data_IF_758002860458
#
_entry.id   IF_758002860458
#
_cell.length_a   1.000
_cell.length_b   1.000
_cell.length_c   1.000
_cell.angle_alpha   90.00
_cell.angle_beta   90.00
_cell.angle_gamma   90.00
#
_symmetry.space_group_name_H-M   'P 1'
#
loop_
_entity.id
_entity.type
_entity.pdbx_description
1 polymer ?
#
# COMPACT_ATOMS: atom_id res chain seq x y z
N UNK A 1 0.55 3.53 13.36
CA UNK A 1 -0.09 3.49 11.87
C UNK A 1 -0.99 2.41 12.27
N UNK A 2 -2.48 2.77 11.37
CA UNK A 2 -3.50 1.96 12.18
C UNK A 2 -3.25 0.68 10.59
N UNK A 3 -3.52 -0.09 11.73
CA UNK A 3 -3.71 -1.67 10.93
C UNK A 3 -5.21 -1.94 10.65
N UNK A 4 -5.64 -2.33 9.02
CA UNK A 4 -7.06 -2.95 9.47
C UNK A 4 -6.83 -4.62 9.33
N UNK A 5 -7.73 -4.96 10.41
CA UNK A 5 -8.05 -6.07 10.83
C UNK A 5 -8.89 -6.88 10.43
N UNK A 6 -8.86 -7.92 9.24
CA UNK A 6 -10.13 -7.98 8.58
C UNK A 6 -10.14 -9.98 8.63
N UNK A 7 -11.25 -10.49 9.12
CA UNK A 7 -11.36 -12.04 9.48
C UNK A 7 -11.81 -12.92 8.82
N UNK A 8 -11.33 -13.51 7.93
CA UNK A 8 -11.59 -13.97 6.57
C UNK A 8 -12.88 -15.57 7.06
N UNK A 9 -13.73 -15.98 5.84
CA UNK A 9 -14.42 -16.82 6.47
C UNK A 9 -13.78 -18.14 6.60
N UNK A 10 -12.33 -18.49 6.84
CA UNK A 10 -11.90 -19.61 6.84
C UNK A 10 -10.68 -18.97 7.88
N UNK A 11 -11.35 -18.39 8.97
CA UNK A 11 -10.52 -17.52 10.05
C UNK A 11 -9.05 -17.65 10.00
N UNK A 12 -8.84 -16.68 9.14
CA UNK A 12 -7.29 -16.21 8.97
C UNK A 12 -7.57 -14.65 8.30
N UNK A 13 -6.80 -14.18 10.17
CA UNK A 13 -6.55 -12.84 10.02
C UNK A 13 -5.97 -12.15 9.16
N UNK A 14 -6.40 -10.99 7.92
CA UNK A 14 -6.10 -10.66 7.01
C UNK A 14 -4.99 -8.96 7.62
N UNK A 15 -4.22 -8.62 7.58
CA UNK A 15 -3.55 -7.73 7.92
C UNK A 15 -3.19 -6.41 7.27
N UNK A 16 -4.06 -5.43 6.95
CA UNK A 16 -3.72 -4.52 6.09
C UNK A 16 -3.02 -3.14 6.83
N UNK A 17 -1.48 -2.03 6.21
CA UNK A 17 -1.23 -1.41 7.05
C UNK A 17 -2.05 -0.84 6.25
N UNK A 18 -2.92 0.36 6.73
CA UNK A 18 -2.93 1.37 6.78
C UNK A 18 -2.15 3.03 6.31
N UNK A 19 -2.21 3.18 4.78
CA UNK A 19 -1.36 4.39 4.48
C UNK A 19 -1.89 5.82 5.15
N UNK A 20 -0.65 6.52 6.00
CA UNK A 20 -0.33 7.51 6.63
C UNK A 20 -0.52 8.59 5.70
N UNK A 21 -1.27 9.71 6.56
CA UNK A 21 -2.39 11.05 5.45
C UNK A 21 -1.29 11.68 4.62
N UNK A 22 -0.03 11.72 5.04
CA UNK A 22 1.43 12.43 4.34
C UNK A 22 1.74 11.83 3.32
N UNK A 23 1.45 10.06 2.81
CA UNK A 23 2.08 9.52 2.04
C UNK A 23 0.78 9.71 1.00
N UNK A 24 -0.68 9.55 1.63
CA UNK A 24 -1.75 10.04 0.55
C UNK A 24 -1.30 11.42 0.23
N UNK A 25 -1.21 11.96 1.05
CA UNK A 25 -0.79 13.93 0.08
C UNK A 25 0.19 13.81 -1.04
N UNK A 26 1.27 12.72 -0.34
CA UNK A 26 2.27 12.73 -1.47
C UNK A 26 1.74 12.14 -3.22
N UNK A 27 0.90 11.30 -3.12
CA UNK A 27 0.25 10.35 -3.87
C UNK A 27 -0.80 11.31 -4.55
N UNK A 28 -1.48 12.23 -3.95
CA UNK A 28 -2.21 13.46 -4.58
C UNK A 28 -1.47 14.52 -5.15
N UNK A 29 -0.43 14.68 -4.86
CA UNK A 29 0.69 16.01 -5.20
C UNK A 29 1.26 15.46 -6.71
N UNK A 30 1.34 13.89 -6.71
CA UNK A 30 1.71 13.65 -7.78
C UNK A 30 0.50 13.61 -9.19
N UNK A 31 -0.31 13.76 -8.90
CA UNK A 31 -1.66 13.34 -9.56
C UNK A 31 -1.84 14.58 -9.75
N UNK A 32 -1.32 15.83 -8.90
CA UNK A 32 -2.10 16.90 -9.63
C UNK A 32 -0.78 17.40 -10.77
N UNK A 33 0.73 16.99 -10.45
CA UNK A 33 1.60 17.60 -10.96
C UNK A 33 0.97 16.87 -12.83
N UNK A 34 0.66 15.84 -12.30
CA UNK A 34 0.57 14.94 -13.92
C UNK A 34 -0.73 15.90 -14.63
N UNK A 35 -2.01 15.78 -13.96
CA UNK A 35 -3.19 16.66 -14.43
C UNK A 35 -2.10 18.01 -14.88
N UNK A 36 -1.66 18.99 -14.33
CA UNK A 36 -0.43 20.19 -14.59
C UNK A 36 0.07 20.07 -15.48
N UNK A 37 0.74 19.19 -15.70
CA UNK A 37 1.42 19.14 -17.14
C UNK A 37 0.75 18.53 -18.33
N UNK A 38 -0.40 17.71 -18.11
CA UNK A 38 -1.74 17.36 -19.32
C UNK A 38 -2.39 18.88 -19.45
N UNK A 39 -2.88 19.72 -18.88
CA UNK A 39 -3.70 20.99 -18.68
C UNK A 39 -2.19 22.01 -19.63
N UNK A 40 -0.84 22.00 -19.00
CA UNK A 40 0.38 23.04 -19.41
C UNK A 40 -0.16 22.53 -21.23
N UNK A 41 0.62 21.48 -21.80
CA UNK A 41 0.68 21.00 -22.78
C UNK A 41 -0.79 21.40 -23.58
N UNK A 42 -1.75 20.53 -23.47
CA UNK A 42 -2.90 20.75 -24.01
C UNK A 42 -3.53 22.23 -24.59
N UNK A 43 -3.59 22.80 -23.37
CA UNK A 43 -4.02 24.57 -23.18
C UNK A 43 -2.80 25.34 -23.96
N UNK A 44 -1.87 25.31 -23.52
CA UNK A 44 -0.80 26.37 -23.89
C UNK A 44 -0.19 25.78 -25.16
N UNK A 45 0.02 24.78 -25.45
CA UNK A 45 1.18 24.40 -26.77
C UNK A 45 0.12 23.50 -27.66
N UNK A 46 -0.98 22.77 -27.61
CA UNK A 46 -1.38 22.28 -28.42
C UNK A 46 -2.61 23.35 -29.04
N UNK A 47 -3.51 23.48 -28.25
CA UNK A 47 -4.98 23.95 -28.89
C UNK A 47 -4.18 25.57 -29.32
N UNK A 48 -3.79 25.90 -29.33
CA UNK A 48 -3.22 27.41 -30.37
C UNK A 48 -2.04 26.75 -31.14
N UNK A 49 -1.48 25.82 -31.56
CA UNK A 49 -1.61 25.27 -32.87
C UNK A 49 -2.38 24.71 -33.55
N UNK A 50 -3.16 24.60 -33.43
CA UNK A 50 -4.68 23.76 -34.04
C UNK A 50 -5.47 25.42 -34.89
N UNK A 51 -5.19 26.14 -34.78
CA UNK A 51 -5.48 27.87 -35.08
C UNK A 51 -6.51 28.31 -34.62
N UNK A 52 -7.06 29.52 -35.32
CA UNK A 52 -8.46 29.70 -34.56
C UNK A 52 -9.64 28.99 -35.17
N UNK A 53 -9.76 27.94 -36.14
CA UNK A 53 -10.83 26.77 -36.45
C UNK A 53 -11.06 26.24 -34.61
N UNK A 54 -10.25 25.99 -33.87
CA UNK A 54 -10.08 25.15 -32.61
C UNK A 54 -10.84 25.76 -31.28
N UNK A 55 -11.32 26.65 -31.79
CA UNK A 55 -11.52 28.08 -30.63
C UNK A 55 -13.16 27.66 -30.28
N UNK A 56 -13.58 26.59 -30.65
CA UNK A 56 -15.10 26.08 -30.29
C UNK A 56 -15.05 26.14 -29.21
N UNK A 57 -16.26 26.58 -28.37
CA UNK A 57 -16.76 26.15 -26.89
C UNK A 57 -16.86 24.61 -26.84
N UNK A 58 -17.42 23.94 -28.08
CA UNK A 58 -17.14 22.66 -27.35
C UNK A 58 -16.07 21.60 -27.67
N UNK A 59 -14.79 22.25 -28.20
CA UNK A 59 -13.89 21.19 -28.51
C UNK A 59 -12.72 21.60 -26.89
N UNK A 60 -13.27 22.62 -25.89
CA UNK A 60 -12.98 22.88 -24.78
C UNK A 60 -13.29 22.05 -24.05
N UNK A 61 -14.29 21.61 -23.61
CA UNK A 61 -15.21 21.14 -22.87
C UNK A 61 -14.73 19.27 -23.00
N UNK A 62 -14.50 18.82 -24.50
CA UNK A 62 -13.92 17.71 -24.32
C UNK A 62 -12.62 17.79 -24.02
N UNK A 63 -11.75 18.17 -24.05
CA UNK A 63 -9.89 18.49 -23.85
C UNK A 63 -10.07 18.66 -21.95
N UNK A 64 -11.34 18.93 -21.21
CA UNK A 64 -11.53 19.47 -20.07
C UNK A 64 -12.11 17.67 -19.74
N UNK A 65 -12.68 17.12 -20.23
CA UNK A 65 -13.39 15.53 -20.25
C UNK A 65 -12.38 14.64 -19.51
N UNK A 66 -11.14 14.66 -19.38
CA UNK A 66 -9.91 13.51 -19.25
C UNK A 66 -9.49 14.20 -17.62
N UNK A 67 -9.33 15.50 -17.81
CA UNK A 67 -9.27 15.96 -16.36
C UNK A 67 -10.33 15.82 -15.27
N UNK A 68 -11.38 15.72 -15.85
CA UNK A 68 -12.02 15.57 -14.81
C UNK A 68 -13.10 13.91 -14.02
N UNK A 69 -12.73 13.41 -15.55
CA UNK A 69 -12.87 11.74 -15.58
C UNK A 69 -11.33 11.00 -14.87
N UNK A 70 -10.02 12.08 -14.69
CA UNK A 70 -9.17 10.97 -14.40
C UNK A 70 -8.89 9.59 -13.48
N UNK A 71 -9.54 10.61 -12.03
CA UNK A 71 -9.78 10.03 -10.96
C UNK A 71 -10.26 8.76 -11.13
N UNK A 72 -11.68 8.53 -11.70
CA UNK A 72 -12.76 7.76 -12.12
C UNK A 72 -12.51 6.43 -12.91
N UNK A 73 -11.84 6.61 -13.83
CA UNK A 73 -11.39 5.91 -14.68
C UNK A 73 -10.29 5.46 -14.35
N UNK A 74 -9.12 5.90 -14.06
CA UNK A 74 -8.26 5.06 -13.31
C UNK A 74 -8.89 4.27 -11.75
N UNK A 75 -9.48 4.76 -11.07
CA UNK A 75 -10.14 3.91 -9.92
C UNK A 75 -11.08 2.27 -10.49
N UNK A 76 -12.10 2.88 -11.65
CA UNK A 76 -12.21 1.96 -12.13
C UNK A 76 -11.43 1.00 -12.89
N UNK A 77 -10.84 1.16 -13.58
CA UNK A 77 -9.67 0.21 -14.64
C UNK A 77 -8.46 -0.19 -14.07
N UNK A 78 -7.69 0.24 -13.11
CA UNK A 78 -6.79 0.23 -12.35
C UNK A 78 -7.10 -0.37 -10.51
N UNK A 79 -7.92 -1.48 -10.12
CA UNK A 79 -8.25 -1.88 -9.03
C UNK A 79 -8.37 -0.51 -8.00
N UNK A 80 -8.63 0.93 -8.16
CA UNK A 80 -8.78 1.29 -6.89
C UNK A 80 -7.13 2.51 -6.83
N UNK A 81 -6.72 2.49 -7.99
CA UNK A 81 -5.45 3.08 -8.11
C UNK A 81 -5.30 4.00 -8.86
N UNK A 82 -4.98 5.14 -8.66
CA UNK A 82 -4.51 6.75 -9.79
C UNK A 82 -2.70 6.16 -9.62
N UNK A 83 -2.59 6.93 -10.83
CA UNK A 83 -0.95 7.20 -10.88
C UNK A 83 -0.33 7.53 -9.90
N UNK A 84 -0.35 8.27 -9.21
CA UNK A 84 -0.02 8.98 -7.87
C UNK A 84 -0.02 7.56 -6.89
N UNK A 85 -1.00 7.31 -6.85
CA UNK A 85 -1.19 6.01 -5.72
C UNK A 85 -0.30 4.57 -6.20
N UNK A 86 -0.53 4.80 -7.76
CA UNK A 86 0.57 3.26 -8.07
C UNK A 86 2.63 3.96 -7.83
N UNK A 87 2.50 4.73 -8.18
CA UNK A 87 4.25 5.39 -7.80
C UNK A 87 4.15 5.23 -5.88
N UNK A 88 3.58 5.36 -5.39
CA UNK A 88 3.75 4.73 -3.76
C UNK A 88 3.48 3.81 -3.17
N UNK A 89 2.76 2.74 -4.06
CA UNK A 89 2.88 1.44 -3.76
C UNK A 89 1.09 1.37 -2.88
N UNK A 90 0.42 2.16 -3.26
CA UNK A 90 -1.34 2.45 -2.80
C UNK A 90 -2.39 1.92 -3.17
N UNK A 91 -3.15 1.22 -2.94
CA UNK A 91 -4.35 0.64 -2.76
C UNK A 91 -5.81 1.10 -2.54
N UNK A 92 -6.59 1.01 -2.75
CA UNK A 92 -7.68 0.80 -2.09
C UNK A 92 -8.26 -0.11 -2.36
N UNK A 93 -9.39 -0.74 -0.79
CA UNK A 93 -9.64 -1.68 -0.54
C UNK A 93 -10.91 -1.92 0.02
N UNK A 94 -12.24 -2.56 -0.24
CA UNK A 94 -12.89 -2.74 1.23
C UNK A 94 -12.78 -2.91 2.49
N UNK A 95 -13.42 -2.10 3.44
CA UNK A 95 -13.27 -2.46 5.10
C UNK A 95 -13.34 -4.18 5.34
N UNK A 96 -14.37 -4.93 4.18
CA UNK A 96 -14.10 -6.47 4.28
C UNK A 96 -12.87 -6.67 3.71
N UNK A 97 -11.71 -6.05 3.05
CA UNK A 97 -10.39 -6.64 2.52
C UNK A 97 -10.79 -7.05 1.34
N UNK A 98 -11.94 -6.87 0.81
CA UNK A 98 -11.92 -7.34 -0.52
C UNK A 98 -11.37 -5.68 -1.58
N UNK A 99 -11.54 -6.24 -2.77
CA UNK A 99 -11.05 -5.40 -3.99
C UNK A 99 -12.45 -4.44 -3.63
N UNK A 100 -12.23 -3.10 -4.50
CA UNK A 100 -12.97 -1.86 -4.46
C UNK A 100 -13.79 -1.95 -5.80
N UNK A 101 -15.66 -1.78 -5.26
CA UNK A 101 -16.70 -2.39 -6.46
C UNK A 101 -16.76 -0.78 -7.14
N UNK A 102 -16.94 -1.11 -8.21
CA UNK A 102 -17.43 0.04 -9.04
C UNK A 102 -18.44 0.85 -8.57
N UNK A 103 -18.85 0.92 -7.51
CA UNK A 103 -20.00 1.49 -6.84
C UNK A 103 -19.68 2.46 -6.00
N UNK A 104 -18.62 2.17 -5.28
CA UNK A 104 -17.96 2.21 -4.35
C UNK A 104 -16.35 3.32 -4.65
N UNK A 105 -16.39 3.15 -5.92
CA UNK A 105 -15.37 4.35 -6.66
C UNK A 105 -15.77 5.15 -7.12
N UNK A 106 -17.53 5.02 -7.78
CA UNK A 106 -18.14 6.39 -7.79
C UNK A 106 -18.63 6.83 -6.79
N UNK A 107 -18.86 6.30 -5.79
CA UNK A 107 -19.51 7.24 -4.28
C UNK A 107 -18.17 8.22 -3.64
N UNK A 108 -17.02 7.68 -3.93
CA UNK A 108 -15.78 8.29 -3.38
C UNK A 108 -15.31 9.40 -4.45
N UNK A 109 -15.73 9.33 -6.10
CA UNK A 109 -15.35 9.84 -6.86
C UNK A 109 -16.18 11.56 -7.04
N UNK A 110 -17.75 11.21 -6.91
CA UNK A 110 -18.78 12.05 -6.42
C UNK A 110 -18.62 13.06 -5.23
N UNK A 111 -17.82 12.52 -3.99
CA UNK A 111 -17.43 13.22 -2.99
C UNK A 111 -15.80 13.26 -2.77
N UNK A 112 -15.51 13.56 -3.52
CA UNK A 112 -13.75 14.28 -3.74
C UNK A 112 -13.89 15.51 -3.92
N UNK A 113 -15.12 15.98 -4.36
CA UNK A 113 -15.26 17.63 -4.29
C UNK A 113 -15.11 18.20 -3.25
N UNK A 114 -15.36 17.69 -1.98
CA UNK A 114 -15.69 17.84 -0.50
C UNK A 114 -14.00 17.56 -0.07
N UNK A 115 -13.36 16.96 -0.67
CA UNK A 115 -11.39 16.58 -0.18
C UNK A 115 -10.72 18.41 -0.15
N UNK A 116 -9.55 17.07 -0.48
CA UNK A 116 -8.46 18.30 -1.03
C UNK A 116 -8.58 19.10 -2.54
N UNK A 117 -9.03 18.16 -3.37
CA UNK A 117 -9.60 18.79 -4.90
C UNK A 117 -10.60 20.07 -4.50
N UNK A 118 -11.21 19.79 -3.76
CA UNK A 118 -12.47 21.22 -3.37
C UNK A 118 -11.28 22.96 -2.91
N UNK A 119 -10.46 22.35 -1.94
CA UNK A 119 -9.53 23.38 -1.89
C UNK A 119 -9.14 24.18 -3.31
N UNK A 120 -8.52 23.85 -3.97
CA UNK A 120 -8.19 24.29 -5.45
C UNK A 120 -9.30 25.34 -5.98
N UNK A 121 -10.23 24.35 -5.84
CA UNK A 121 -11.83 25.50 -6.34
C UNK A 121 -11.67 25.86 -5.67
N UNK A 122 -12.10 26.06 -4.28
CA UNK A 122 -12.24 27.44 -3.29
C UNK A 122 -11.03 28.66 -3.29
N UNK A 123 -10.24 27.88 -4.01
CA UNK A 123 -8.70 29.09 -4.11
C UNK A 123 -8.96 29.63 -5.10
N UNK A 124 -9.62 29.06 -6.60
CA UNK A 124 -9.88 29.51 -7.64
C UNK A 124 -11.11 30.48 -7.78
N UNK A 125 -12.22 29.77 -6.87
CA UNK A 125 -13.49 30.77 -6.80
C UNK A 125 -12.98 32.43 -6.04
N UNK A 126 -12.10 32.00 -4.80
CA UNK A 126 -11.50 33.37 -4.13
C UNK A 126 -10.61 34.26 -4.89
N UNK A 127 -10.33 33.77 -6.03
CA UNK A 127 -9.22 34.72 -6.73
C UNK A 127 -9.87 35.81 -8.16
N UNK A 128 -11.52 35.80 -7.77
CA UNK A 128 -12.24 36.08 -8.53
C UNK A 128 -12.84 35.78 -9.66
N UNK A 129 -12.39 34.43 -9.89
CA UNK A 129 -12.94 33.75 -11.38
C UNK A 129 -14.12 33.50 -11.16
N UNK A 130 -14.75 32.97 -10.11
CA UNK A 130 -16.10 32.92 -9.89
C UNK A 130 -16.68 33.62 -8.67
N UNK A 131 -17.64 33.87 -8.58
CA UNK A 131 -18.42 34.58 -7.51
C UNK A 131 -19.57 34.20 -7.11
N UNK A 132 -19.88 32.73 -6.08
CA UNK A 132 -20.81 32.06 -5.62
C UNK A 132 -21.45 32.40 -4.77
N UNK A 133 -20.93 33.53 -3.92
CA UNK A 133 -21.44 34.33 -2.75
C UNK A 133 -21.18 33.31 -1.61
N UNK A 134 -22.87 32.88 -1.21
CA UNK A 134 -22.96 31.97 0.03
C UNK A 134 -22.81 30.73 -0.47
N UNK A 135 -22.58 30.46 -1.47
CA UNK A 135 -22.76 28.96 -2.00
C UNK A 135 -21.05 28.98 -2.13
N UNK A 136 -20.15 29.49 -1.71
CA UNK A 136 -18.78 29.64 -2.09
C UNK A 136 -18.15 29.18 -0.58
N UNK A 137 -18.82 29.95 0.66
CA UNK A 137 -18.81 29.70 2.33
C UNK A 137 -18.94 28.21 2.47
N UNK A 138 -20.23 27.80 1.95
CA UNK A 138 -20.48 26.54 2.62
C UNK A 138 -19.85 25.61 1.87
N UNK A 139 -19.19 25.70 0.70
CA UNK A 139 -18.08 24.66 0.23
C UNK A 139 -16.77 24.58 1.09
N UNK A 140 -16.63 25.80 1.36
CA UNK A 140 -15.04 26.28 2.62
C UNK A 140 -15.47 25.39 3.59
N UNK A 141 -16.88 25.54 4.39
CA UNK A 141 -17.06 24.80 5.26
C UNK A 141 -17.06 23.34 5.55
N UNK A 142 -17.71 22.80 4.67
CA UNK A 142 -17.39 21.29 4.40
C UNK A 142 -16.45 20.97 3.79
N UNK A 143 -15.35 21.51 3.17
CA UNK A 143 -14.23 21.40 3.03
C UNK A 143 -12.96 21.13 4.29
N UNK A 144 -13.53 22.15 5.33
CA UNK A 144 -12.88 22.43 6.65
C UNK A 144 -12.99 20.86 7.14
N UNK A 145 -14.88 20.57 7.12
CA UNK A 145 -14.70 18.94 8.10
C UNK A 145 -14.42 18.26 7.76
N UNK A 146 -14.26 18.20 5.79
CA UNK A 146 -13.92 16.99 5.29
C UNK A 146 -12.02 16.57 5.48
N UNK A 147 -11.07 17.86 5.70
CA UNK A 147 -10.00 17.67 6.40
C UNK A 147 -9.89 17.20 7.86
N UNK A 148 -10.56 17.77 8.75
CA UNK A 148 -10.88 17.66 10.56
C UNK A 148 -11.68 15.77 10.08
N UNK A 149 -12.06 15.60 9.96
CA UNK A 149 -12.27 14.02 9.35
C UNK A 149 -11.17 13.01 9.18
N UNK A 150 -10.29 13.76 8.18
CA UNK A 150 -9.45 12.95 7.65
C UNK A 150 -8.40 13.19 8.84
N UNK A 151 -8.29 13.79 9.30
CA UNK A 151 -6.85 13.85 10.61
C UNK A 151 -7.81 12.88 11.81
N UNK A 152 -8.54 13.01 12.35
CA UNK A 152 -9.62 12.35 13.15
C UNK A 152 -9.40 11.10 13.09
N UNK A 153 -9.90 10.77 12.15
CA UNK A 153 -10.39 8.91 11.94
C UNK A 153 -9.54 7.79 12.34
N UNK A 154 -10.12 6.71 12.50
CA UNK A 154 -8.90 6.02 12.79
C UNK A 154 -7.84 5.63 11.59
N UNK A 155 -8.41 5.70 10.50
CA UNK A 155 -7.67 4.92 9.55
C UNK A 155 -7.56 5.98 8.32
N UNK A 156 -7.43 6.98 8.97
CA UNK A 156 -6.81 8.49 8.18
C UNK A 156 -7.99 8.24 6.91
N UNK A 157 -9.26 7.84 6.79
CA UNK A 157 -10.09 8.13 5.97
C UNK A 157 -10.91 9.50 5.29
N UNK A 158 -10.93 9.91 4.39
CA UNK A 158 -11.95 10.99 3.28
C UNK A 158 -13.08 10.61 3.58
N UNK A 159 -13.88 11.36 3.73
CA UNK A 159 -15.44 11.59 3.74
C UNK A 159 -15.65 10.19 2.58
N UNK A 160 -14.99 10.67 1.59
CA UNK A 160 -15.29 9.73 0.58
C UNK A 160 -15.28 7.87 0.24
N UNK A 161 -14.12 8.11 1.16
CA UNK A 161 -13.91 6.77 1.58
C UNK A 161 -15.05 6.35 2.84
N UNK A 162 -14.97 7.26 4.00
CA UNK A 162 -16.41 6.62 4.41
C UNK A 162 -17.35 6.22 4.47
N UNK A 163 -17.69 6.94 2.83
CA UNK A 163 -18.90 6.93 3.24
C UNK A 163 -19.29 5.28 1.55
N UNK A 164 -18.08 5.07 1.26
CA UNK A 164 -17.96 3.96 0.44
C UNK A 164 -17.31 2.96 1.33
N UNK A 165 -17.20 2.69 2.52
CA UNK A 165 -16.92 1.80 3.08
C UNK A 165 -15.18 1.55 2.97
N UNK A 166 -14.43 2.20 2.31
CA UNK A 166 -13.22 1.89 1.69
C UNK A 166 -12.00 2.21 2.67
N UNK A 167 -11.02 1.73 2.51
CA UNK A 167 -9.21 2.23 2.92
C UNK A 167 -8.65 2.54 1.96
N UNK A 168 -7.62 2.78 2.55
CA UNK A 168 -6.28 3.10 1.79
C UNK A 168 -5.36 2.50 2.09
N UNK A 169 -4.72 1.50 1.60
CA UNK A 169 -3.52 0.70 2.63
C UNK A 169 -2.34 0.27 1.66
N UNK A 170 -1.25 0.02 1.95
CA UNK A 170 -0.13 -0.05 1.12
C UNK A 170 -0.31 -1.59 0.51
N UNK A 171 -0.20 -1.99 -0.79
CA UNK A 171 0.21 -2.86 -1.60
C UNK A 171 1.05 -3.70 -1.30
N UNK A 172 1.11 -4.57 -0.14
CA UNK A 172 2.17 -5.79 0.20
C UNK A 172 2.50 -6.59 -1.41
N UNK A 173 3.81 -6.34 -1.79
CA UNK A 173 4.74 -6.59 -2.58
C UNK A 173 3.91 -7.91 -2.55
N UNK A 174 3.66 -8.95 -3.48
CA UNK A 174 3.22 -10.67 -3.71
C UNK A 174 4.76 -10.98 -2.81
N UNK A 175 4.51 -11.70 -1.46
CA UNK A 175 6.16 -12.05 -0.62
C UNK A 175 6.77 -12.25 -1.59
N UNK A 176 8.22 -11.42 -0.64
CA UNK A 176 9.42 -11.80 -1.83
C UNK A 176 9.28 -13.34 -1.86
N UNK A 177 10.20 -14.20 -2.80
CA UNK A 177 10.52 -15.08 -2.52
C UNK A 177 11.56 -15.55 -1.95
N UNK A 178 12.66 -14.91 -1.12
CA UNK A 178 13.67 -14.85 -0.37
C UNK A 178 13.04 -14.95 1.06
N UNK A 179 11.18 -14.64 1.79
CA UNK A 179 10.27 -14.38 2.60
C UNK A 179 10.14 -16.51 2.96
N UNK A 180 10.07 -17.51 1.49
CA UNK A 180 9.59 -18.28 1.57
C UNK A 180 10.93 -19.01 2.36
N UNK A 181 10.58 -20.13 3.72
CA UNK A 181 11.87 -20.84 4.52
C UNK A 181 12.47 -21.71 3.53
N UNK A 182 11.99 -21.80 2.31
CA UNK A 182 12.48 -22.77 1.03
C UNK A 182 13.59 -21.96 0.73
N UNK A 183 15.17 -22.49 1.05
CA UNK A 183 15.98 -21.75 0.14
C UNK A 183 16.10 -22.82 -0.60
N UNK A 184 16.68 -22.87 -2.17
CA UNK A 184 17.05 -23.54 -3.12
C UNK A 184 18.29 -23.71 -2.54
N UNK A 185 18.67 -24.72 -1.88
CA UNK A 185 19.53 -25.75 -1.79
C UNK A 185 19.67 -26.31 -3.04
N UNK A 186 20.32 -26.10 -4.12
CA UNK A 186 21.38 -26.37 -5.13
C UNK A 186 22.62 -27.39 -4.55
N UNK A 187 22.51 -28.15 -3.94
CA UNK A 187 23.35 -29.11 -3.39
C UNK A 187 22.95 -30.86 -4.21
N UNK A 188 23.76 -31.16 -5.08
CA UNK A 188 23.43 -32.37 -5.47
C UNK A 188 23.96 -33.59 -4.38
N UNK A 189 24.81 -32.96 -3.65
CA UNK A 189 25.23 -33.98 -2.55
C UNK A 189 25.19 -33.20 -1.16
N UNK A 190 24.07 -33.13 -0.47
CA UNK A 190 23.76 -32.38 1.00
C UNK A 190 23.78 -33.90 1.91
N UNK A 191 24.41 -33.77 2.48
CA UNK A 191 24.59 -34.79 3.91
C UNK A 191 24.32 -33.67 4.96
N UNK A 192 22.60 -34.52 5.49
CA UNK A 192 22.00 -34.03 6.87
C UNK A 192 23.46 -34.28 8.34
N UNK A 193 23.12 -33.15 8.67
CA UNK A 193 24.13 -33.29 10.07
C UNK A 193 23.00 -33.48 11.46
N UNK A 194 22.29 -32.64 11.38
CA UNK A 194 20.80 -32.78 12.27
C UNK A 194 20.08 -33.51 12.21
N UNK A 195 19.29 -34.43 11.81
CA UNK A 195 18.00 -35.17 11.51
C UNK A 195 16.98 -35.44 12.33
N UNK A 196 17.51 -35.33 13.71
CA UNK A 196 16.59 -34.45 14.75
C UNK A 196 15.63 -33.23 14.43
N UNK A 197 15.72 -32.10 13.79
CA UNK A 197 15.44 -31.48 12.91
C UNK A 197 13.59 -31.40 13.00
N UNK A 198 13.40 -32.33 12.35
CA UNK A 198 12.20 -32.98 11.72
C UNK A 198 11.28 -33.13 13.19
N UNK A 199 11.44 -32.90 14.37
CA UNK A 199 11.14 -33.12 15.84
C UNK A 199 10.29 -31.67 16.68
N UNK A 200 11.04 -30.54 15.63
CA UNK A 200 10.61 -29.47 16.12
C UNK A 200 9.11 -28.80 14.94
N UNK A 201 8.56 -28.04 15.71
CA UNK A 201 7.39 -27.61 15.06
C UNK A 201 7.55 -26.38 13.98
N UNK A 202 6.39 -26.18 13.04
CA UNK A 202 6.91 -25.47 11.79
C UNK A 202 6.88 -23.81 12.87
N UNK A 203 6.61 -23.44 14.29
CA UNK A 203 6.58 -22.53 14.61
C UNK A 203 8.20 -21.62 15.28
N UNK A 204 8.94 -23.24 15.63
CA UNK A 204 10.07 -23.11 16.21
C UNK A 204 10.86 -22.98 14.69
N UNK A 205 10.73 -23.44 13.81
CA UNK A 205 11.60 -23.59 12.62
C UNK A 205 11.29 -21.82 12.15
N UNK A 206 10.19 -21.35 12.15
CA UNK A 206 9.93 -19.99 11.77
C UNK A 206 10.78 -18.94 12.63
N UNK A 207 10.38 -19.24 14.03
CA UNK A 207 11.54 -18.35 14.95
C UNK A 207 12.80 -18.78 14.53
N UNK A 208 13.69 -19.69 14.08
CA UNK A 208 15.40 -19.52 14.10
C UNK A 208 15.33 -18.96 12.85
N UNK A 209 14.32 -18.96 11.54
CA UNK A 209 14.49 -18.30 10.31
C UNK A 209 14.67 -17.02 10.91
N UNK A 210 13.39 -16.33 11.90
CA UNK A 210 13.59 -15.37 11.81
C UNK A 210 14.80 -14.66 12.87
N UNK A 211 15.33 -15.17 13.37
CA UNK A 211 16.72 -14.43 14.16
C UNK A 211 17.55 -14.78 13.36
N UNK A 212 18.14 -15.62 12.65
CA UNK A 212 19.03 -15.59 11.51
C UNK A 212 18.87 -14.60 10.62
N UNK A 213 17.68 -14.42 10.24
CA UNK A 213 17.50 -13.41 9.02
C UNK A 213 17.50 -12.19 9.89
N UNK A 214 17.47 -11.85 10.59
CA UNK A 214 17.69 -10.82 12.03
C UNK A 214 19.00 -10.58 12.56
N UNK A 215 20.03 -11.64 12.37
CA UNK A 215 21.44 -11.70 13.01
C UNK A 215 22.41 -11.01 11.81
N UNK A 216 21.62 -11.55 10.12
CA UNK A 216 22.49 -11.53 8.88
C UNK A 216 22.46 -9.97 9.12
N UNK A 217 21.27 -9.12 9.55
CA UNK A 217 21.14 -7.76 9.33
C UNK A 217 21.89 -6.87 9.92
N UNK A 218 21.31 -7.24 11.67
CA UNK A 218 21.78 -6.08 12.34
C UNK A 218 23.27 -6.75 13.74
N UNK A 219 23.33 -7.72 13.20
CA UNK A 219 24.75 -8.34 13.97
C UNK A 219 24.54 -8.42 15.71
N UNK A 220 23.46 -8.63 15.82
CA UNK A 220 23.04 -8.63 17.74
C UNK A 220 23.12 -9.96 17.87
N UNK A 221 23.67 -9.98 18.70
CA UNK A 221 23.97 -11.79 18.98
C UNK A 221 23.00 -12.30 20.07
N UNK A 222 22.67 -10.98 21.17
CA UNK A 222 22.19 -11.93 22.82
C UNK A 222 20.68 -12.55 22.21
N UNK A 223 20.27 -12.52 21.23
CA UNK A 223 18.60 -13.46 21.07
C UNK A 223 19.19 -14.67 20.46
N UNK A 224 20.43 -14.72 19.63
CA UNK A 224 20.79 -15.72 18.65
C UNK A 224 21.18 -17.24 19.53
N UNK A 225 22.15 -16.73 20.80
CA UNK A 225 22.43 -17.54 21.36
C UNK A 225 21.72 -18.35 22.48
N UNK A 226 20.94 -17.39 22.89
CA UNK A 226 19.64 -17.41 23.92
C UNK A 226 18.70 -19.11 23.19
N UNK A 227 18.80 -18.68 21.58
CA UNK A 227 17.72 -19.53 20.92
C UNK A 227 19.05 -21.18 20.68
N UNK A 228 19.98 -20.90 20.28
CA UNK A 228 20.93 -21.79 19.64
C UNK A 228 20.77 -22.74 21.45
N UNK A 229 21.08 -21.98 22.81
CA UNK A 229 21.18 -23.69 23.39
C UNK A 229 19.84 -23.76 23.84
N UNK A 230 18.62 -23.20 23.65
CA UNK A 230 17.57 -23.57 24.21
C UNK A 230 17.28 -24.91 22.92
N UNK A 231 17.46 -24.88 21.62
CA UNK A 231 17.88 -25.62 20.81
C UNK A 231 18.14 -26.71 20.85
N UNK A 232 19.73 -26.41 21.16
CA UNK A 232 20.56 -27.74 21.72
C UNK A 232 19.81 -28.20 22.37
N UNK A 233 19.58 -27.85 23.65
CA UNK A 233 18.58 -28.68 24.99
C UNK A 233 17.21 -29.48 24.51
N UNK A 234 16.53 -28.66 23.14
CA UNK A 234 15.30 -29.53 22.76
C UNK A 234 15.97 -30.58 21.88
N UNK A 235 16.44 -31.09 21.35
CA UNK A 235 17.30 -31.90 20.82
C UNK A 235 18.09 -33.08 21.23
N UNK A 236 18.65 -32.34 22.21
CA UNK A 236 19.62 -33.27 23.07
C UNK A 236 21.21 -33.40 21.97
N UNK A 237 21.21 -32.01 21.76
CA UNK A 237 22.35 -32.26 20.46
C UNK A 237 23.84 -31.12 21.17
N UNK A 238 24.97 -32.03 21.57
CA UNK A 238 25.91 -31.70 21.68
C UNK A 238 26.79 -31.46 20.33
N UNK A 239 26.98 -30.18 20.08
CA UNK A 239 28.25 -29.31 18.89
C UNK A 239 28.81 -28.27 19.20
N UNK A 240 29.93 -28.50 18.46
CA UNK A 240 30.90 -27.51 18.98
C UNK A 240 31.06 -26.21 17.99
N UNK A 241 29.44 -26.28 17.00
CA UNK A 241 29.27 -25.49 16.08
C UNK A 241 29.17 -23.93 16.49
N UNK A 242 29.44 -22.66 16.45
CA UNK A 242 29.17 -21.32 16.64
C UNK A 242 27.50 -21.65 16.19
N UNK A 243 26.72 -20.61 17.22
CA UNK A 243 25.64 -20.78 17.17
C UNK A 243 24.63 -20.09 15.96
N UNK A 244 25.64 -19.12 15.03
CA UNK A 244 24.55 -18.49 14.08
C UNK A 244 25.10 -20.05 12.51
N UNK A 245 26.27 -20.38 12.93
CA UNK A 245 26.71 -21.81 12.03
C UNK A 245 25.92 -23.13 12.14
N UNK A 246 25.69 -23.06 13.48
CA UNK A 246 24.20 -24.18 13.81
C UNK A 246 22.85 -23.62 13.18
N UNK A 247 22.54 -22.77 13.66
CA UNK A 247 21.10 -22.35 13.60
C UNK A 247 20.89 -22.52 12.11
N UNK A 248 21.57 -22.24 11.09
CA UNK A 248 21.45 -21.56 9.83
C UNK A 248 21.90 -23.12 9.30
N UNK A 249 22.44 -24.40 9.41
CA UNK A 249 22.82 -25.98 9.26
C UNK A 249 21.70 -26.27 9.62
N UNK A 250 20.83 -26.30 10.65
CA UNK A 250 19.85 -26.56 10.77
C UNK A 250 18.76 -26.39 10.10
N UNK A 251 18.16 -25.04 9.84
CA UNK A 251 17.44 -24.52 8.77
C UNK A 251 18.04 -25.08 7.34
N UNK A 252 18.91 -25.47 6.69
CA UNK A 252 19.32 -26.29 5.44
C UNK A 252 18.75 -27.48 5.98
N UNK A 253 19.39 -28.41 6.87
CA UNK A 253 18.97 -30.15 7.12
C UNK A 253 17.46 -30.58 6.90
N UNK A 254 16.66 -28.78 7.50
CA UNK A 254 15.05 -29.27 7.67
C UNK A 254 14.57 -28.56 5.89
N UNK A 255 14.82 -27.89 5.74
CA UNK A 255 14.55 -27.71 4.11
C UNK A 255 15.00 -28.64 3.34
N UNK A 256 16.43 -30.01 3.53
CA UNK A 256 16.32 -30.87 2.74
C UNK A 256 15.10 -31.76 2.87
N UNK A 257 15.16 -32.22 4.20
CA UNK A 257 14.59 -33.26 4.85
C UNK A 257 12.91 -33.11 4.48
N UNK A 258 12.38 -31.82 4.48
CA UNK A 258 10.58 -31.69 4.11
C UNK A 258 10.83 -31.73 2.86
N UNK A 259 11.21 -31.83 1.74
CA UNK A 259 11.04 -32.07 0.24
C UNK A 259 11.48 -33.35 -0.03
N UNK A 260 11.65 -34.58 0.58
CA UNK A 260 11.87 -35.81 0.27
C UNK A 260 10.76 -36.86 1.01
#
# INVERSE_FOLDING_TARGET
>A
MGTLNVNTSFNIDLHFDTAPVHIRFFAWLIDCILLGLYYWIVFYKLLPSLGNGANSVGIDYVLYLPFFCYHLLFELFNHGQSLGKMALGLRVVSTDGKEETNTQAMIRWLLRTLDFGGLIFILLISSGFVRLGFLQWMLAICNGMAIILFLTTKYNQRLGDIAASTVVVFKKLPYDLNDTIFRELRIENYTVQFPGVMNLSDNDINIIDNVVKRHKKTKINNYLESIAVKIKAALDLETDLEDDIFLETLLNDYNYLSRK
#
